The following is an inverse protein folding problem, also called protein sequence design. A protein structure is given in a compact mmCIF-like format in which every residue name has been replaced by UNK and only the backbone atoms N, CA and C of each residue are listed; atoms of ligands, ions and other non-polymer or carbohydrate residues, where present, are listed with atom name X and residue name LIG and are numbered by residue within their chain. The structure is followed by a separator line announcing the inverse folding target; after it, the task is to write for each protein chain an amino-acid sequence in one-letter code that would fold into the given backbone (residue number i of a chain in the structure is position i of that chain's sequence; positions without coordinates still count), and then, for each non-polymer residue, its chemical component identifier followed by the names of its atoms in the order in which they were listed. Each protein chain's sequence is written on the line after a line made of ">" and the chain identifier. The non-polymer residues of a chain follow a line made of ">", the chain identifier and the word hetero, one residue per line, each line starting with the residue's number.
data_IF_381596321385
#
_entry.id   IF_381596321385
#
_cell.length_a   1.000
_cell.length_b   1.000
_cell.length_c   1.000
_cell.angle_alpha   90.00
_cell.angle_beta   90.00
_cell.angle_gamma   90.00
#
_symmetry.space_group_name_H-M   'P 1'
#
loop_
_entity.id
_entity.type
_entity.pdbx_description
1 polymer ?
#
# COMPACT_ATOMS: atom_id res chain seq x y z
N UNK A 1 -80.37 -24.64 -37.59
CA UNK A 1 -79.60 -25.07 -38.44
C UNK A 1 -78.41 -24.31 -37.62
N UNK A 2 -77.62 -25.46 -37.07
CA UNK A 2 -76.05 -25.15 -37.27
C UNK A 2 -75.76 -24.64 -35.87
N UNK A 3 -75.82 -25.75 -34.88
CA UNK A 3 -74.22 -25.89 -33.60
C UNK A 3 -73.11 -25.34 -34.48
N UNK A 4 -71.92 -25.16 -34.50
CA UNK A 4 -70.65 -24.90 -34.61
C UNK A 4 -69.90 -23.92 -33.61
N UNK A 5 -69.88 -24.73 -32.47
CA UNK A 5 -68.60 -24.10 -31.45
C UNK A 5 -67.23 -24.20 -31.78
N UNK A 6 -66.84 -23.64 -32.57
CA UNK A 6 -65.55 -23.98 -32.48
C UNK A 6 -64.38 -23.86 -31.51
N UNK A 7 -63.63 -24.71 -30.96
CA UNK A 7 -62.93 -24.90 -29.37
C UNK A 7 -61.84 -24.78 -30.05
N UNK A 8 -61.34 -23.46 -30.12
CA UNK A 8 -59.68 -23.44 -30.65
C UNK A 8 -58.72 -23.81 -29.31
N UNK A 9 -58.07 -25.14 -29.66
CA UNK A 9 -57.32 -25.94 -28.87
C UNK A 9 -56.21 -24.83 -29.15
N UNK A 10 -56.18 -24.28 -28.14
CA UNK A 10 -55.17 -23.84 -27.03
C UNK A 10 -54.00 -24.30 -26.96
N UNK A 11 -52.60 -24.72 -27.63
CA UNK A 11 -51.60 -25.74 -27.67
C UNK A 11 -50.74 -24.76 -25.96
N UNK A 12 -50.79 -25.87 -24.85
CA UNK A 12 -50.31 -25.35 -23.77
C UNK A 12 -48.69 -25.81 -24.26
N UNK A 13 -48.07 -24.52 -24.15
CA UNK A 13 -46.55 -25.27 -24.70
C UNK A 13 -46.44 -25.51 -22.85
N UNK A 14 -45.24 -26.81 -23.13
CA UNK A 14 -44.86 -27.51 -22.06
C UNK A 14 -43.75 -26.38 -21.48
N UNK A 15 -43.71 -25.50 -20.73
CA UNK A 15 -42.79 -25.19 -19.81
C UNK A 15 -42.14 -25.97 -19.30
N UNK A 16 -41.00 -26.43 -19.58
CA UNK A 16 -40.15 -27.43 -18.92
C UNK A 16 -39.14 -26.25 -18.02
N UNK A 17 -39.56 -27.18 -16.89
CA UNK A 17 -39.19 -26.40 -15.29
C UNK A 17 -37.57 -27.13 -15.33
N UNK A 18 -36.33 -26.59 -14.43
CA UNK A 18 -35.13 -26.50 -14.17
C UNK A 18 -35.07 -28.08 -13.52
N UNK A 19 -34.04 -28.71 -14.40
CA UNK A 19 -33.68 -30.15 -13.92
C UNK A 19 -32.63 -29.95 -12.39
N UNK A 20 -33.04 -30.48 -11.28
CA UNK A 20 -31.73 -30.78 -10.43
C UNK A 20 -30.65 -30.66 -11.05
N UNK A 21 -30.34 -31.39 -12.00
CA UNK A 21 -29.21 -31.24 -12.52
C UNK A 21 -28.31 -30.18 -13.06
N UNK A 22 -29.27 -29.60 -13.87
CA UNK A 22 -28.89 -27.94 -14.52
C UNK A 22 -28.46 -27.18 -12.75
N UNK A 23 -29.21 -27.31 -11.67
CA UNK A 23 -28.52 -26.13 -10.67
C UNK A 23 -27.42 -27.32 -10.07
N UNK A 24 -27.37 -28.29 -10.32
CA UNK A 24 -26.30 -29.28 -9.68
C UNK A 24 -24.87 -28.73 -11.04
N UNK A 25 -24.42 -28.54 -11.77
CA UNK A 25 -23.73 -28.83 -12.59
C UNK A 25 -23.42 -26.55 -12.40
N UNK A 26 -24.35 -25.74 -12.44
CA UNK A 26 -23.91 -24.06 -12.14
C UNK A 26 -23.35 -24.31 -11.11
N UNK A 27 -23.65 -24.75 -9.67
CA UNK A 27 -23.25 -24.74 -8.84
C UNK A 27 -21.70 -25.79 -8.69
N UNK A 28 -21.61 -26.56 -9.69
CA UNK A 28 -19.93 -26.82 -9.63
C UNK A 28 -19.06 -25.89 -10.20
N UNK A 29 -20.00 -25.09 -11.44
CA UNK A 29 -19.11 -24.20 -11.91
C UNK A 29 -18.47 -23.56 -11.26
N UNK A 30 -19.32 -22.70 -10.78
CA UNK A 30 -19.19 -21.16 -9.38
C UNK A 30 -18.70 -21.71 -8.15
N UNK A 31 -18.57 -23.28 -7.93
CA UNK A 31 -17.74 -23.44 -7.16
C UNK A 31 -16.00 -23.67 -7.18
N UNK A 32 -15.92 -23.99 -8.58
CA UNK A 32 -14.53 -24.24 -9.62
C UNK A 32 -14.00 -22.62 -10.00
N UNK A 33 -15.15 -21.77 -10.01
CA UNK A 33 -14.60 -20.28 -10.60
C UNK A 33 -14.11 -19.74 -9.43
N UNK A 34 -14.90 -19.76 -8.12
CA UNK A 34 -14.78 -19.37 -6.82
C UNK A 34 -13.46 -19.72 -5.97
N UNK A 35 -13.13 -20.71 -6.26
CA UNK A 35 -11.69 -21.32 -5.99
C UNK A 35 -10.42 -20.74 -6.86
N UNK A 36 -10.50 -20.58 -7.66
CA UNK A 36 -9.70 -19.83 -8.72
C UNK A 36 -9.29 -18.54 -8.68
N UNK A 37 -10.51 -17.36 -7.85
CA UNK A 37 -10.58 -16.06 -8.46
C UNK A 37 -10.60 -15.69 -6.85
N UNK A 38 -10.71 -15.93 -5.90
CA UNK A 38 -10.66 -15.64 -4.75
C UNK A 38 -9.11 -15.40 -4.14
N UNK A 39 -8.16 -16.62 -4.41
CA UNK A 39 -7.14 -16.15 -3.78
C UNK A 39 -6.29 -14.77 -4.08
N UNK A 40 -6.70 -14.42 -5.62
CA UNK A 40 -6.10 -13.61 -6.38
C UNK A 40 -6.35 -12.60 -5.57
N UNK A 41 -7.34 -12.04 -5.27
CA UNK A 41 -8.20 -10.72 -4.62
C UNK A 41 -7.20 -10.27 -3.94
N UNK A 42 -6.82 -11.17 -2.50
CA UNK A 42 -6.22 -10.79 -1.22
C UNK A 42 -5.16 -10.15 -1.90
N UNK A 43 -4.30 -10.22 -2.47
CA UNK A 43 -2.51 -10.32 -2.67
C UNK A 43 -2.43 -9.08 -3.28
N UNK A 44 -3.68 -8.44 -4.00
CA UNK A 44 -3.43 -7.37 -4.46
C UNK A 44 -3.60 -6.33 -4.10
N UNK A 45 -4.03 -6.03 -2.77
CA UNK A 45 -4.45 -4.95 -2.03
C UNK A 45 -3.05 -4.63 -1.14
N UNK A 46 -2.41 -5.93 -0.73
CA UNK A 46 -0.59 -5.83 -0.21
C UNK A 46 0.35 -5.50 -1.13
N UNK A 47 0.35 -6.35 -2.47
CA UNK A 47 0.96 -5.36 -3.50
C UNK A 47 0.95 -3.77 -3.73
N UNK A 48 -0.04 -3.30 -3.95
CA UNK A 48 -0.36 -2.05 -3.52
C UNK A 48 0.46 -1.11 -2.55
N UNK A 49 0.31 -1.83 -1.27
CA UNK A 49 0.84 -0.84 0.19
C UNK A 49 2.41 -1.58 0.06
N UNK A 50 2.61 -2.61 -0.64
CA UNK A 50 4.41 -2.76 -0.97
C UNK A 50 5.03 -1.79 -1.39
N UNK A 51 3.77 -1.44 -3.15
CA UNK A 51 4.54 -0.96 -3.89
C UNK A 51 4.65 1.05 -3.38
N UNK A 52 3.68 1.46 -2.65
CA UNK A 52 3.39 2.73 -2.20
C UNK A 52 4.74 2.49 -1.12
N UNK A 53 5.19 1.34 -0.31
CA UNK A 53 6.27 1.62 0.50
C UNK A 53 7.75 1.47 0.23
N UNK A 54 7.67 0.82 -0.98
CA UNK A 54 9.02 1.10 -1.67
C UNK A 54 9.03 2.46 -2.36
N UNK A 55 8.04 3.04 -2.84
CA UNK A 55 8.11 4.34 -3.31
C UNK A 55 7.99 5.48 -2.39
N UNK A 56 7.75 5.84 -1.24
CA UNK A 56 7.74 6.30 -0.01
C UNK A 56 9.09 6.24 0.60
N UNK A 57 10.02 5.18 1.20
CA UNK A 57 10.76 4.96 1.42
C UNK A 57 11.94 5.46 0.84
N UNK A 58 11.96 5.24 -0.83
CA UNK A 58 12.71 6.03 -1.48
C UNK A 58 12.72 7.97 -1.49
N UNK A 59 11.91 8.13 -1.89
CA UNK A 59 11.97 9.85 -1.42
C UNK A 59 12.57 10.34 -0.26
N UNK A 60 11.95 9.55 0.92
CA UNK A 60 12.42 9.90 2.31
C UNK A 60 14.11 9.72 2.23
N UNK A 61 14.36 8.29 1.74
CA UNK A 61 16.12 8.62 1.70
C UNK A 61 16.67 9.56 0.54
N UNK A 62 15.95 9.84 -0.64
CA UNK A 62 16.47 11.25 -1.34
C UNK A 62 16.53 12.13 -0.56
N UNK A 63 15.17 12.02 0.42
CA UNK A 63 14.65 13.85 0.97
C UNK A 63 15.97 13.95 1.97
N UNK A 64 16.44 12.77 2.77
CA UNK A 64 17.32 12.87 4.02
C UNK A 64 18.75 13.37 3.10
N UNK A 65 19.11 12.58 2.24
CA UNK A 65 20.26 12.61 1.89
C UNK A 65 20.70 14.20 0.89
N UNK A 66 19.36 15.11 0.31
CA UNK A 66 19.37 16.04 -0.03
C UNK A 66 19.74 16.90 1.32
N UNK A 67 18.65 16.47 2.33
CA UNK A 67 19.45 17.50 3.35
C UNK A 67 20.65 17.48 4.04
N UNK A 68 21.30 16.26 4.08
CA UNK A 68 22.76 16.16 4.70
C UNK A 68 23.82 16.95 3.67
N UNK A 69 23.26 16.98 2.12
CA UNK A 69 24.31 17.56 1.17
C UNK A 69 24.26 19.12 1.47
N UNK A 70 22.58 19.68 1.69
CA UNK A 70 22.75 20.93 2.29
C UNK A 70 23.26 21.26 3.23
N UNK A 71 22.90 20.60 4.43
CA UNK A 71 23.67 21.65 5.64
C UNK A 71 24.46 20.71 6.14
N UNK A 72 25.19 19.76 5.65
CA UNK A 72 26.00 18.83 6.25
C UNK A 72 25.95 18.00 7.39
N UNK A 73 24.56 17.97 7.55
CA UNK A 73 24.13 17.04 8.89
C UNK A 73 22.77 16.23 8.31
N UNK A 74 22.80 15.19 9.05
CA UNK A 74 21.52 14.13 9.07
C UNK A 74 20.44 15.38 9.68
N UNK A 75 18.82 14.93 9.34
CA UNK A 75 17.67 15.43 10.17
C UNK A 75 17.46 14.81 11.30
N UNK A 76 17.45 15.62 12.06
CA UNK A 76 16.97 14.86 14.14
C UNK A 76 16.02 14.12 13.97
N UNK A 77 15.10 14.39 12.99
CA UNK A 77 13.67 13.88 12.79
C UNK A 77 13.23 13.36 11.40
N UNK A 78 12.72 12.83 10.84
CA UNK A 78 12.09 12.83 9.63
C UNK A 78 11.12 14.16 9.56
N UNK A 79 10.55 14.81 10.38
CA UNK A 79 9.50 15.64 10.20
C UNK A 79 10.08 17.15 10.05
N UNK A 80 11.63 17.15 10.05
CA UNK A 80 12.37 18.47 9.40
C UNK A 80 12.73 18.41 8.59
N UNK A 81 12.43 17.21 6.98
CA UNK A 81 12.25 17.39 5.99
C UNK A 81 11.33 18.30 5.59
N UNK A 82 10.06 18.43 5.73
CA UNK A 82 8.89 19.17 5.82
C UNK A 82 8.96 20.22 6.39
N UNK A 83 9.78 20.66 7.17
CA UNK A 83 9.94 21.96 8.05
C UNK A 83 9.76 23.24 7.15
N UNK A 84 8.85 24.40 7.33
CA UNK A 84 8.65 25.27 6.62
C UNK A 84 9.84 26.44 7.05
N UNK A 85 10.71 26.03 8.17
CA UNK A 85 11.70 26.70 8.53
C UNK A 85 12.85 26.06 8.94
N UNK A 86 14.36 26.62 8.56
CA UNK A 86 15.24 25.76 8.62
C UNK A 86 15.22 25.26 10.12
N UNK A 87 15.50 23.99 10.19
CA UNK A 87 15.86 22.65 11.50
C UNK A 87 16.66 23.80 12.60
N UNK A 88 16.53 23.74 13.56
CA UNK A 88 17.91 24.59 14.02
C UNK A 88 19.08 23.30 14.94
N UNK A 89 18.82 22.08 15.04
CA UNK A 89 19.17 20.46 14.82
C UNK A 89 19.48 19.81 14.03
N UNK A 90 20.89 19.05 13.37
CA UNK A 90 21.42 17.93 12.82
C UNK A 90 21.71 17.08 13.81
N UNK A 91 22.07 16.17 12.98
CA UNK A 91 22.58 14.81 13.67
C UNK A 91 24.04 14.36 12.98
N UNK A 92 25.14 14.47 13.67
CA UNK A 92 26.53 13.58 12.60
C UNK A 92 26.11 12.15 12.64
N UNK A 93 26.73 11.90 11.45
CA UNK A 93 26.92 9.84 11.95
C UNK A 93 26.83 9.48 12.63
N UNK A 94 27.85 10.05 14.10
CA UNK A 94 28.23 9.72 15.10
C UNK A 94 27.29 9.76 16.23
N UNK A 95 25.93 10.33 15.84
CA UNK A 95 24.23 10.54 16.51
C UNK A 95 24.79 11.91 17.48
N UNK A 96 25.79 12.74 17.38
CA UNK A 96 26.12 13.52 18.09
C UNK A 96 25.09 15.34 17.55
N UNK A 97 24.62 15.58 18.29
CA UNK A 97 23.88 16.65 17.98
C UNK A 97 24.99 18.35 17.55
N UNK A 98 24.43 18.77 16.35
CA UNK A 98 24.89 19.43 15.85
C UNK A 98 24.40 21.02 15.13
N UNK A 99 24.45 21.78 15.08
CA UNK A 99 23.54 23.45 14.75
C UNK A 99 23.91 23.68 13.21
N UNK A 100 22.13 23.38 12.81
CA UNK A 100 22.27 24.17 11.60
C UNK A 100 21.85 25.47 11.38
N UNK A 101 22.60 26.02 10.89
CA UNK A 101 22.35 27.46 9.99
C UNK A 101 21.58 27.67 9.05
N UNK A 102 20.45 28.83 9.46
CA UNK A 102 19.00 28.46 8.33
C UNK A 102 20.06 29.31 6.66
N UNK A 103 20.98 29.99 7.13
CA UNK A 103 22.01 29.88 5.57
C UNK A 103 22.05 28.66 4.56
N UNK A 104 22.41 27.80 4.99
CA UNK A 104 22.98 26.17 4.92
C UNK A 104 21.48 25.39 4.13
N UNK A 105 20.38 26.05 4.62
CA UNK A 105 19.26 24.91 4.37
C UNK A 105 18.08 25.50 3.18
N UNK A 106 18.21 24.47 2.37
CA UNK A 106 16.92 24.72 1.32
C UNK A 106 16.07 24.06 1.29
N UNK A 107 15.32 23.90 2.43
CA UNK A 107 14.34 22.89 1.98
C UNK A 107 13.14 24.15 2.31
N UNK A 108 11.78 23.29 2.52
CA UNK A 108 11.25 21.43 2.52
C UNK A 108 11.69 20.77 1.35
N UNK A 109 12.44 19.78 1.94
CA UNK A 109 12.54 18.15 1.16
C UNK A 109 11.59 17.90 0.62
N UNK A 110 10.50 17.53 1.17
CA UNK A 110 9.39 16.90 1.06
C UNK A 110 7.91 17.58 1.00
N UNK A 111 6.63 17.84 1.21
CA UNK A 111 5.48 18.42 1.28
C UNK A 111 4.94 17.82 2.76
N UNK A 112 5.12 16.52 2.80
CA UNK A 112 4.75 16.19 4.56
C UNK A 112 5.43 14.49 4.16
N UNK A 113 5.63 14.08 5.44
CA UNK A 113 6.60 12.81 5.66
C UNK A 113 5.10 12.02 5.58
N UNK A 114 4.97 11.18 4.44
CA UNK A 114 3.84 9.83 4.69
C UNK A 114 3.94 9.02 5.76
N UNK A 115 3.14 8.26 6.28
CA UNK A 115 2.90 7.17 7.01
C UNK A 115 3.38 6.10 6.56
N UNK A 116 3.93 5.10 6.75
CA UNK A 116 4.14 3.32 6.31
C UNK A 116 2.76 3.21 6.35
N UNK A 117 2.46 3.03 4.58
CA UNK A 117 1.64 2.22 3.88
C UNK A 117 1.16 0.97 4.64
N UNK A 118 1.94 0.38 5.02
CA UNK A 118 1.98 -1.11 5.59
C UNK A 118 1.67 -1.32 7.17
N UNK A 119 2.15 -0.53 7.48
CA UNK A 119 1.79 -0.19 9.51
C UNK A 119 0.85 0.08 9.87
N UNK A 120 0.41 1.89 9.12
CA UNK A 120 -0.48 2.47 9.39
C UNK A 120 0.34 3.56 10.24
N UNK A 121 1.40 3.61 10.51
CA UNK A 121 1.99 4.55 11.66
C UNK A 121 3.60 4.93 11.00
N UNK A 122 4.00 5.96 11.41
CA UNK A 122 5.43 6.52 11.18
C UNK A 122 6.39 5.84 10.62
N UNK A 123 7.44 6.38 9.86
CA UNK A 123 8.74 5.47 9.17
C UNK A 123 9.84 5.50 10.18
N UNK A 124 10.20 4.64 10.70
CA UNK A 124 11.41 4.14 11.67
C UNK A 124 12.23 5.44 11.11
N UNK A 125 13.19 5.54 11.96
CA UNK A 125 13.99 6.77 11.34
C UNK A 125 15.67 6.26 12.08
N UNK A 126 16.65 5.91 12.27
CA UNK A 126 17.68 5.76 12.56
C UNK A 126 18.08 7.35 13.51
N UNK A 127 18.67 7.27 14.29
CA UNK A 127 18.96 8.48 15.38
C UNK A 127 20.26 8.35 15.76
N UNK A 128 20.58 6.72 16.61
CA UNK A 128 21.82 6.30 17.02
C UNK A 128 23.24 6.17 16.00
N UNK A 129 24.07 6.11 17.01
CA UNK A 129 25.72 6.03 16.01
C UNK A 129 25.47 4.32 14.82
N UNK A 130 25.49 4.95 13.81
CA UNK A 130 25.82 3.61 12.72
C UNK A 130 24.45 3.93 11.88
N UNK A 131 23.43 3.84 13.01
CA UNK A 131 22.10 3.76 12.02
C UNK A 131 21.46 5.15 11.31
N UNK A 132 22.40 6.47 12.12
CA UNK A 132 21.97 8.16 11.73
C UNK A 132 21.41 8.03 10.11
N UNK A 133 20.45 8.79 9.78
CA UNK A 133 20.10 8.92 8.82
C UNK A 133 19.27 8.11 8.06
N UNK A 134 19.39 6.69 8.19
CA UNK A 134 18.49 5.02 7.81
C UNK A 134 17.15 5.48 8.10
N UNK A 135 16.23 5.04 7.17
CA UNK A 135 14.90 5.30 6.65
C UNK A 135 14.25 3.62 6.78
N UNK A 136 13.89 3.24 7.30
CA UNK A 136 13.19 1.82 6.81
C UNK A 136 11.51 1.75 7.64
N UNK A 137 10.97 0.74 7.08
CA UNK A 137 9.90 0.24 7.37
C UNK A 137 9.58 0.44 9.00
N UNK A 138 8.36 0.68 9.68
CA UNK A 138 8.45 0.21 11.14
C UNK A 138 7.14 -1.04 10.92
N UNK A 139 6.88 -1.67 9.98
CA UNK A 139 5.86 -3.08 9.85
C UNK A 139 6.59 -3.92 10.32
N UNK A 140 6.16 -4.71 11.28
CA UNK A 140 6.45 -6.27 11.08
C UNK A 140 6.11 -7.19 10.02
N UNK A 141 7.02 -8.14 10.07
CA UNK A 141 6.57 -9.23 9.39
C UNK A 141 7.11 -9.23 8.10
N UNK A 142 6.51 -9.64 6.75
CA UNK A 142 7.69 -10.48 5.60
C UNK A 142 6.28 -10.02 4.80
N UNK A 143 7.21 -9.07 3.57
CA UNK A 143 6.49 -8.83 2.14
C UNK A 143 6.13 -9.94 1.44
N UNK A 144 5.74 -10.20 0.88
CA UNK A 144 5.21 -11.00 -0.42
C UNK A 144 6.32 -11.96 -0.85
N UNK A 145 7.58 -11.19 -0.88
CA UNK A 145 8.63 -12.17 -1.27
C UNK A 145 9.98 -12.69 -0.41
N UNK A 146 8.77 -12.74 0.46
CA UNK A 146 9.56 -13.41 1.59
C UNK A 146 10.41 -12.57 2.87
N UNK A 147 11.15 -10.87 2.26
CA UNK A 147 11.88 -10.52 3.28
C UNK A 147 10.85 -9.80 3.80
N UNK A 148 11.95 -9.17 5.38
CA UNK A 148 11.27 -8.70 5.84
C UNK A 148 10.88 -7.16 5.72
N UNK A 149 10.00 -6.05 6.17
CA UNK A 149 9.79 -5.04 5.74
C UNK A 149 10.89 -4.35 6.48
N UNK A 150 11.48 -4.10 7.17
CA UNK A 150 12.33 -3.36 8.09
C UNK A 150 13.63 -3.64 7.66
N UNK A 151 13.93 -5.03 6.57
CA UNK A 151 14.94 -4.77 5.70
C UNK A 151 14.94 -3.93 4.54
N UNK A 152 14.13 -3.46 4.28
CA UNK A 152 13.62 -2.78 3.11
C UNK A 152 14.29 -0.97 3.04
#
# INVERSE_FOLDING_TARGET
>A
MHYLIERARRRRGRERGFTLVELLVVIVVLAVLGAIVLPKFMDSGTRSRESALKSDLKLLRNAVATFQIDTGFYPSQLNDLAATTAPTKGLTAAAAEATITATDWHGPYVQSVPDDPVSGSDFAYGTTSGMVGKVTSSASGNALDGTTYISW
#
